data_IF_068467073633
#
_entry.id   IF_068467073633
#
_cell.length_a   1.000
_cell.length_b   1.000
_cell.length_c   1.000
_cell.angle_alpha   90.00
_cell.angle_beta   90.00
_cell.angle_gamma   90.00
#
_symmetry.space_group_name_H-M   'P 1'
#
loop_
_entity.id
_entity.type
_entity.pdbx_description
1 polymer ?
#
# COMPACT_ATOMS: atom_id res chain seq x y z
N UNK A 1 1.91 5.78 5.71
CA UNK A 1 1.59 4.00 5.79
C UNK A 1 0.54 3.83 4.74
N UNK A 2 0.46 2.72 4.27
CA UNK A 2 -0.21 2.54 2.49
C UNK A 2 -0.49 1.27 2.93
N UNK A 3 -1.58 0.33 2.25
CA UNK A 3 -2.61 -0.98 2.52
C UNK A 3 -2.98 -0.73 0.47
N UNK A 4 -2.72 -2.43 0.54
CA UNK A 4 -3.14 -2.71 -0.57
C UNK A 4 -4.96 -2.85 -0.41
N UNK A 5 -5.48 -2.35 -1.51
CA UNK A 5 -6.89 -3.03 -1.82
C UNK A 5 -7.71 -2.98 -3.16
N UNK A 6 -8.17 -3.79 -2.95
CA UNK A 6 -8.79 -4.83 -3.79
C UNK A 6 -10.02 -3.87 -4.86
N UNK A 7 -9.40 -3.10 -5.32
CA UNK A 7 -9.78 -1.85 -6.24
C UNK A 7 -9.55 -2.22 -7.56
N UNK A 8 -10.21 -1.37 -8.71
CA UNK A 8 -9.61 -1.53 -9.98
C UNK A 8 -8.29 -1.18 -10.19
N UNK A 9 -7.76 -1.90 -11.66
CA UNK A 9 -6.22 -1.92 -12.15
C UNK A 9 -6.40 -1.23 -13.21
N UNK A 10 -5.28 -0.41 -13.84
CA UNK A 10 -5.17 0.29 -14.88
C UNK A 10 -3.64 -0.40 -15.21
N UNK A 11 -3.90 -0.75 -16.71
CA UNK A 11 -2.35 -1.35 -17.29
C UNK A 11 -1.81 -0.47 -17.68
N UNK A 12 -2.00 0.79 -17.56
CA UNK A 12 -0.88 1.74 -17.73
C UNK A 12 -0.64 2.55 -16.49
N UNK A 13 0.42 3.36 -15.95
CA UNK A 13 0.25 4.42 -14.81
C UNK A 13 1.74 4.11 -13.96
N UNK A 14 1.75 4.64 -12.72
CA UNK A 14 2.80 4.69 -12.01
C UNK A 14 2.19 3.27 -11.14
N UNK A 15 3.37 2.93 -10.73
CA UNK A 15 3.31 1.82 -9.68
C UNK A 15 3.00 2.16 -8.32
N UNK A 16 2.45 1.55 -7.25
CA UNK A 16 2.60 2.07 -6.04
C UNK A 16 4.12 2.53 -4.94
N UNK A 17 4.75 2.22 -5.49
CA UNK A 17 6.20 2.21 -5.07
C UNK A 17 6.57 3.77 -5.25
N UNK A 18 6.71 3.76 -7.20
CA UNK A 18 7.03 5.15 -7.39
C UNK A 18 6.21 6.52 -6.42
N UNK A 19 4.62 6.00 -6.32
CA UNK A 19 4.04 7.00 -6.12
C UNK A 19 4.17 7.74 -4.79
N UNK A 20 4.42 6.40 -3.75
CA UNK A 20 5.21 6.44 -2.36
C UNK A 20 6.18 7.39 -2.52
N UNK A 21 7.21 7.29 -3.11
CA UNK A 21 8.05 7.86 -3.18
C UNK A 21 8.09 9.34 -3.50
N UNK A 22 7.22 9.29 -4.36
CA UNK A 22 6.86 10.88 -4.90
C UNK A 22 6.33 11.75 -3.74
N UNK A 23 5.09 10.72 -2.87
CA UNK A 23 4.76 11.53 -1.57
C UNK A 23 5.58 12.09 -0.73
N UNK A 24 6.69 11.30 -0.56
CA UNK A 24 7.38 10.95 0.81
C UNK A 24 8.78 12.21 0.17
N UNK A 25 8.50 12.88 -0.94
CA UNK A 25 9.41 14.01 -1.50
C UNK A 25 8.40 15.36 -1.52
N UNK A 26 7.32 15.05 -1.23
CA UNK A 26 6.67 16.62 -0.39
C UNK A 26 6.74 16.93 0.73
N UNK A 27 7.19 18.14 1.32
CA UNK A 27 7.68 18.79 2.62
C UNK A 27 6.53 18.50 3.62
N UNK A 28 5.38 17.95 3.19
CA UNK A 28 3.87 17.82 4.00
C UNK A 28 2.43 17.55 3.34
N UNK A 29 1.88 17.32 3.96
CA UNK A 29 0.49 16.79 3.77
C UNK A 29 -0.06 17.49 2.53
N UNK A 30 0.13 18.86 2.96
CA UNK A 30 -0.59 19.61 1.72
C UNK A 30 -0.07 19.65 0.20
N UNK A 31 1.09 19.42 0.27
CA UNK A 31 2.07 19.04 -1.12
C UNK A 31 1.49 17.88 -1.74
N UNK A 32 1.49 16.75 -0.62
CA UNK A 32 1.22 15.27 -1.06
C UNK A 32 -0.31 15.07 -1.78
N UNK A 33 -1.57 15.78 -0.98
CA UNK A 33 -2.87 16.09 -1.00
C UNK A 33 -2.98 16.67 -2.87
N UNK A 34 -2.06 17.56 -2.77
CA UNK A 34 -2.02 18.08 -4.12
C UNK A 34 -1.48 17.67 -4.98
N UNK A 35 -0.22 16.66 -5.02
CA UNK A 35 0.20 16.30 -5.44
C UNK A 35 -0.57 15.00 -6.30
N UNK A 36 -0.84 14.13 -5.56
CA UNK A 36 -1.63 13.04 -5.71
C UNK A 36 -3.02 12.51 -6.37
N UNK A 37 -3.87 13.76 -7.06
CA UNK A 37 -4.58 13.54 -7.98
C UNK A 37 -3.98 13.67 -9.38
N UNK A 38 -3.04 14.21 -9.17
CA UNK A 38 -1.98 14.10 -10.74
C UNK A 38 -1.02 13.32 -11.39
N UNK A 39 -1.29 12.21 -10.14
CA UNK A 39 -0.36 10.92 -10.79
C UNK A 39 -1.50 9.69 -11.60
N UNK A 40 -1.03 8.91 -12.22
CA UNK A 40 -1.62 7.79 -13.14
C UNK A 40 -1.87 6.73 -12.24
N UNK A 41 -2.88 6.88 -11.15
CA UNK A 41 -2.23 5.09 -10.52
C UNK A 41 -2.95 4.08 -11.12
N UNK A 42 -2.08 2.98 -11.03
CA UNK A 42 -2.46 2.00 -11.35
C UNK A 42 -3.22 0.83 -10.59
N UNK A 43 -3.49 0.94 -9.55
CA UNK A 43 -4.30 0.14 -8.96
C UNK A 43 -4.73 0.58 -7.18
N UNK A 44 -5.18 0.20 -6.88
CA UNK A 44 -6.47 0.74 -5.58
C UNK A 44 -5.25 0.64 -4.10
N UNK A 45 -5.17 1.97 -3.57
CA UNK A 45 -4.06 1.77 -1.90
C UNK A 45 -4.91 2.69 -1.46
N UNK A 46 -4.88 2.87 -0.38
CA UNK A 46 -4.76 3.61 0.59
C UNK A 46 -3.43 4.00 1.23
N UNK A 47 -3.50 5.48 1.11
CA UNK A 47 -2.37 6.11 2.13
C UNK A 47 -2.66 6.90 3.31
N UNK A 48 -2.36 6.60 4.34
CA UNK A 48 -1.97 7.18 5.27
C UNK A 48 -0.71 8.31 5.82
N UNK A 49 -1.24 9.84 5.75
CA UNK A 49 -0.08 10.54 5.44
C UNK A 49 -0.27 11.08 7.06
N UNK A 50 1.24 11.67 7.43
CA UNK A 50 1.37 12.03 8.84
C UNK A 50 2.74 13.12 8.71
N UNK A 51 2.80 14.57 9.09
CA UNK A 51 3.73 15.33 8.81
C UNK A 51 3.88 15.69 10.00
N UNK A 52 5.22 16.56 10.26
CA UNK A 52 5.97 17.29 11.39
C UNK A 52 4.94 18.21 12.51
N UNK A 53 4.12 18.75 11.81
CA UNK A 53 2.53 19.59 12.53
C UNK A 53 1.82 18.81 13.11
N UNK A 54 2.35 17.79 13.06
CA UNK A 54 1.22 16.94 13.68
C UNK A 54 -0.31 16.64 13.07
N UNK A 55 -0.16 17.33 11.54
CA UNK A 55 -1.20 16.95 10.48
C UNK A 55 -1.37 15.25 10.35
N UNK A 56 -2.97 14.99 10.04
CA UNK A 56 -2.77 13.61 9.08
C UNK A 56 -3.54 13.93 8.22
N UNK A 57 -3.61 13.05 7.00
CA UNK A 57 -4.43 12.58 6.23
C UNK A 57 -4.59 11.37 5.56
N UNK A 58 -5.94 10.79 5.59
CA UNK A 58 -6.11 9.21 5.01
C UNK A 58 -6.75 9.94 3.52
N UNK A 59 -6.44 9.22 2.35
CA UNK A 59 -6.52 8.77 0.58
C UNK A 59 -6.55 7.58 0.46
N UNK A 60 -7.76 7.18 -0.24
CA UNK A 60 -8.39 6.19 -0.67
C UNK A 60 -8.05 6.86 -2.36
N UNK A 61 -7.32 5.52 -3.48
CA UNK A 61 -7.08 5.85 -4.65
C UNK A 61 -7.66 4.68 -5.48
N UNK A 62 -7.59 5.02 -6.06
CA UNK A 62 -8.14 3.95 -7.71
C UNK A 62 -7.91 4.20 -8.97
N UNK A 63 -8.13 3.66 -10.00
CA UNK A 63 -7.94 4.28 -11.59
C UNK A 63 -9.17 4.88 -11.74
N UNK A 64 -10.29 4.09 -11.74
CA UNK A 64 -11.68 4.36 -11.91
C UNK A 64 -12.68 5.30 -10.44
N UNK A 65 -12.27 5.62 -9.65
CA UNK A 65 -12.60 6.19 -8.33
C UNK A 65 -11.87 7.72 -8.70
N UNK A 66 -10.29 7.72 -8.71
CA UNK A 66 -9.44 9.05 -8.76
C UNK A 66 -8.91 8.88 -7.26
N UNK A 67 -8.41 10.28 -6.67
CA UNK A 67 -8.03 10.59 -5.42
C UNK A 67 -9.09 11.11 -4.47
N UNK A 68 -9.43 9.70 -3.42
CA UNK A 68 -10.62 10.72 -2.54
C UNK A 68 -10.20 10.51 -0.84
N UNK A 69 -10.42 11.70 -0.26
CA UNK A 69 -9.75 11.73 0.62
C UNK A 69 -11.04 11.33 1.93
N UNK A 70 -10.34 10.39 2.79
CA UNK A 70 -11.17 10.11 3.66
C UNK A 70 -11.52 10.67 5.10
N UNK A 71 -10.59 11.63 5.52
CA UNK A 71 -10.38 12.73 6.38
C UNK A 71 -9.20 13.32 6.59
N UNK A 72 -9.18 14.04 7.22
CA UNK A 72 -7.94 14.97 8.03
C UNK A 72 -8.02 15.96 9.50
N UNK A 73 -8.94 15.10 10.26
CA UNK A 73 -10.07 15.44 11.71
C UNK A 73 -9.81 14.30 12.37
N UNK A 74 -8.73 13.61 13.32
CA UNK A 74 -9.10 12.56 13.99
C UNK A 74 -8.28 11.62 14.00
N UNK A 75 -8.01 10.74 14.42
CA UNK A 75 -7.56 9.16 14.74
C UNK A 75 -8.12 8.62 13.40
N UNK A 76 -7.45 8.31 12.43
CA UNK A 76 -7.85 7.35 11.25
C UNK A 76 -6.91 6.14 11.17
N UNK A 77 -7.92 5.44 10.63
CA UNK A 77 -7.93 3.74 10.68
C UNK A 77 -8.06 2.90 9.35
N UNK A 78 -7.35 2.13 9.06
CA UNK A 78 -7.27 1.53 7.95
C UNK A 78 -6.61 0.48 7.34
N UNK A 79 -8.05 -0.68 7.29
CA UNK A 79 -6.90 -2.35 6.82
C UNK A 79 -6.88 -2.22 5.47
N UNK A 80 -7.44 -3.13 4.62
CA UNK A 80 -7.19 -3.70 2.93
C UNK A 80 -8.58 -3.23 2.49
N UNK A 81 -9.96 -3.35 2.54
CA UNK A 81 -11.04 -2.67 2.26
C UNK A 81 -11.57 -1.17 2.49
N UNK A 82 -11.94 -0.79 1.19
CA UNK A 82 -12.76 0.26 1.17
C UNK A 82 -13.44 0.82 2.11
N UNK A 83 -12.98 2.33 2.57
CA UNK A 83 -14.47 2.42 3.33
C UNK A 83 -14.96 3.58 2.64
N UNK A 84 -14.73 4.74 1.35
CA UNK A 84 -15.42 5.63 1.05
C UNK A 84 -16.81 4.39 0.06
N UNK A 85 -17.66 5.09 -0.02
CA UNK A 85 -18.54 5.21 -1.14
C UNK A 85 -18.36 4.65 -3.01
N UNK A 86 -17.27 5.74 -3.07
CA UNK A 86 -16.84 6.15 -4.76
C UNK A 86 -16.27 5.19 -4.70
N UNK A 87 -15.19 4.49 -3.62
CA UNK A 87 -14.32 3.32 -3.97
C UNK A 87 -14.24 2.06 -3.75
N UNK A 88 -15.34 2.11 -2.76
CA UNK A 88 -16.35 0.70 -2.48
C UNK A 88 -16.93 0.41 -3.96
N UNK A 89 -17.06 1.39 -4.29
CA UNK A 89 -18.20 1.02 -6.06
C UNK A 89 -17.03 0.46 -6.93
N UNK A 90 -15.69 0.49 -6.86
CA UNK A 90 -15.25 -0.46 -7.55
C UNK A 90 -13.93 -1.23 -6.91
N UNK A 91 -14.88 -1.93 -6.00
CA UNK A 91 -13.29 -3.07 -5.15
C UNK A 91 -14.62 -4.23 -5.64
N UNK A 92 -13.86 -5.34 -5.65
CA UNK A 92 -13.89 -6.92 -5.88
C UNK A 92 -14.30 -6.98 -4.51
N UNK A 93 -15.15 -7.44 -4.32
CA UNK A 93 -15.48 -8.05 -2.57
C UNK A 93 -15.29 -9.69 -3.07
N UNK A 94 -14.95 -10.45 -3.93
CA UNK A 94 -14.56 -11.72 -3.98
C UNK A 94 -13.11 -12.23 -3.69
N UNK A 95 -12.57 -11.45 -4.45
CA UNK A 95 -10.97 -10.68 -4.12
C UNK A 95 -10.37 -10.73 -2.81
N UNK A 96 -11.64 -9.41 -2.41
CA UNK A 96 -10.98 -9.06 -1.18
C UNK A 96 -11.41 -9.97 0.33
N UNK A 97 -12.32 -10.87 -0.08
CA UNK A 97 -12.85 -11.92 0.74
C UNK A 97 -11.30 -13.13 0.65
N UNK A 98 -10.98 -13.72 -0.51
CA UNK A 98 -9.90 -14.24 -0.86
C UNK A 98 -8.54 -14.29 -0.59
N UNK A 99 -8.39 -12.61 -0.14
CA UNK A 99 -6.99 -12.23 0.21
C UNK A 99 -7.08 -12.00 1.33
N UNK A 100 -7.86 -10.72 1.43
CA UNK A 100 -8.00 -10.12 3.33
C UNK A 100 -9.08 -10.49 4.08
N UNK A 101 -9.46 -11.91 4.18
CA UNK A 101 -10.96 -12.03 4.93
C UNK A 101 -11.04 -11.48 6.24
N UNK A 102 -9.86 -11.48 7.05
CA UNK A 102 -9.86 -10.61 8.71
C UNK A 102 -9.88 -8.83 8.25
N UNK A 103 -9.88 -8.44 6.97
CA UNK A 103 -9.89 -6.93 7.07
C UNK A 103 -10.73 -6.15 7.48
N UNK A 104 -12.49 -6.44 8.00
CA UNK A 104 -13.43 -6.29 8.83
C UNK A 104 -12.72 -5.99 10.42
N UNK A 105 -12.39 -7.60 10.33
CA UNK A 105 -12.28 -7.92 12.28
C UNK A 105 -10.97 -6.99 12.75
N UNK A 106 -10.52 -6.95 11.84
CA UNK A 106 -9.05 -5.77 12.11
C UNK A 106 -9.46 -4.27 12.23
N UNK A 107 -10.15 -3.77 11.51
CA UNK A 107 -10.75 -2.51 11.30
C UNK A 107 -11.59 -2.10 12.50
N UNK A 108 -12.73 -3.08 13.46
CA UNK A 108 -13.14 -3.04 14.51
C UNK A 108 -12.46 -3.20 15.61
N UNK A 109 -11.39 -3.98 15.64
CA UNK A 109 -10.49 -4.04 16.42
C UNK A 109 -9.71 -2.75 16.61
N UNK A 110 -9.31 -1.74 15.81
CA UNK A 110 -8.36 -0.67 16.00
C UNK A 110 -9.48 0.60 15.69
N UNK A 111 -10.31 0.22 15.67
CA UNK A 111 -11.66 1.39 15.58
C UNK A 111 -11.97 2.02 17.04
N UNK A 112 -12.05 0.43 17.75
CA UNK A 112 -12.46 0.30 19.31
C UNK A 112 -11.24 0.90 19.88
N UNK A 113 -10.27 1.09 19.35
CA UNK A 113 -8.85 1.63 20.22
C UNK A 113 -8.98 3.19 19.98
N UNK A 114 -9.21 3.66 19.45
CA UNK A 114 -9.19 5.08 18.92
C UNK A 114 -9.49 5.98 20.14
N UNK A 115 -10.49 5.92 21.15
CA UNK A 115 -9.90 6.64 22.29
C UNK A 115 -8.94 6.53 23.35
N UNK A 116 -8.05 5.86 22.79
CA UNK A 116 -6.85 5.03 23.59
C UNK A 116 -5.70 5.71 22.93
N UNK A 117 -5.46 6.35 21.92
CA UNK A 117 -4.12 6.65 21.23
C UNK A 117 -3.74 8.02 21.80
N UNK A 118 -3.09 8.23 22.23
CA UNK A 118 -2.21 9.64 22.88
C UNK A 118 -0.95 9.76 22.59
N UNK A 119 0.07 8.20 22.20
CA UNK A 119 1.15 8.76 22.06
C UNK A 119 1.52 7.58 21.53
N UNK A 120 2.62 7.67 21.16
CA UNK A 120 4.12 6.42 20.60
C UNK A 120 3.61 5.34 21.60
N UNK A 121 3.89 4.87 22.98
CA UNK A 121 3.31 4.07 23.64
C UNK A 121 2.44 3.26 23.02
N UNK A 122 0.86 4.12 22.80
CA UNK A 122 -0.53 3.99 22.75
C UNK A 122 -0.61 3.32 21.65
N UNK A 123 -0.18 3.79 20.20
CA UNK A 123 0.32 3.10 19.13
C UNK A 123 0.96 1.94 19.17
N UNK A 124 1.88 1.58 19.79
CA UNK A 124 2.94 0.09 20.00
C UNK A 124 1.62 -0.39 20.79
N UNK A 125 0.82 -0.10 21.62
CA UNK A 125 0.29 -0.98 22.73
C UNK A 125 -1.34 -1.27 21.64
N UNK A 126 -1.80 -0.76 21.01
CA UNK A 126 -2.38 -0.83 19.69
C UNK A 126 -2.05 -1.95 19.16
N UNK A 127 -0.90 -1.82 18.11
CA UNK A 127 0.27 -2.88 17.44
C UNK A 127 0.54 -3.94 18.04
N UNK A 128 0.19 -4.55 19.08
CA UNK A 128 0.34 -5.77 20.00
C UNK A 128 -1.06 -6.39 20.29
N UNK A 129 -2.20 -6.01 19.77
CA UNK A 129 -2.99 -5.88 19.85
C UNK A 129 -3.57 -7.51 19.75
N UNK A 130 -3.43 -8.55 20.54
CA UNK A 130 -4.18 -9.99 20.01
C UNK A 130 -6.00 -9.89 20.27
N UNK A 131 -6.71 -9.58 20.91
CA UNK A 131 -8.05 -9.91 20.27
C UNK A 131 -8.22 -10.29 19.14
N UNK A 132 -8.86 -11.31 18.81
CA UNK A 132 -9.43 -12.10 17.86
C UNK A 132 -8.58 -12.74 17.24
N UNK A 133 -7.03 -13.32 17.69
CA UNK A 133 -6.35 -14.01 16.59
C UNK A 133 -6.53 -15.42 16.51
N UNK A 134 -6.35 -15.93 15.33
CA UNK A 134 -5.51 -15.66 14.23
C UNK A 134 -5.81 -14.20 13.65
N UNK A 135 -6.88 -13.22 13.60
CA UNK A 135 -7.26 -12.15 12.69
C UNK A 135 -7.38 -11.16 13.29
N UNK A 136 -6.03 -10.97 14.17
CA UNK A 136 -5.93 -9.94 14.83
C UNK A 136 -4.77 -8.56 14.58
N UNK A 137 -4.83 -7.44 15.70
CA UNK A 137 -4.17 -6.12 14.66
C UNK A 137 -2.20 -6.96 14.46
N UNK A 138 -2.44 -7.62 15.74
CA UNK A 138 -0.66 -8.24 15.79
C UNK A 138 -1.14 -10.01 14.72
N UNK A 139 -1.43 -9.91 13.87
CA UNK A 139 -1.79 -10.93 13.01
C UNK A 139 -0.71 -12.23 12.92
N UNK A 140 -1.37 -13.20 13.32
CA UNK A 140 -0.57 -14.55 13.39
C UNK A 140 -0.60 -15.60 12.48
N UNK A 141 -0.03 -16.18 11.64
CA UNK A 141 -0.43 -17.09 10.54
C UNK A 141 -1.34 -18.16 11.18
N UNK A 142 -2.52 -17.67 10.05
CA UNK A 142 -3.77 -18.82 9.72
C UNK A 142 -3.78 -19.73 8.40
N UNK A 143 -4.46 -20.44 8.09
CA UNK A 143 -4.57 -21.19 7.02
C UNK A 143 -5.90 -20.35 6.14
N UNK A 144 -6.55 -19.77 6.88
CA UNK A 144 -7.43 -19.10 6.20
C UNK A 144 -6.87 -17.47 5.52
N UNK A 145 -6.20 -17.17 6.06
CA UNK A 145 -5.27 -15.92 5.80
C UNK A 145 -3.47 -15.81 6.10
N UNK A 146 -3.11 -16.60 4.90
CA UNK A 146 -2.21 -17.06 4.88
C UNK A 146 -0.87 -16.06 4.87
N UNK A 147 -0.78 -14.91 5.40
CA UNK A 147 0.28 -13.77 5.86
C UNK A 147 0.04 -13.16 6.95
N UNK A 148 1.04 -13.05 7.80
CA UNK A 148 1.28 -12.58 9.20
C UNK A 148 2.17 -11.37 9.39
N UNK A 149 2.03 -10.42 10.16
CA UNK A 149 2.65 -9.46 10.75
C UNK A 149 4.31 -9.54 10.50
N UNK A 150 4.91 -9.21 9.71
CA UNK A 150 6.17 -9.14 9.19
C UNK A 150 6.82 -8.03 10.17
N UNK A 151 6.38 -6.90 10.71
CA UNK A 151 7.01 -6.19 10.98
C UNK A 151 5.71 -4.83 11.40
N UNK A 152 6.05 -4.18 12.18
CA UNK A 152 5.36 -2.97 12.84
C UNK A 152 5.79 -1.77 12.67
N UNK A 153 5.51 -0.66 12.82
CA UNK A 153 5.89 0.69 12.68
C UNK A 153 5.38 1.26 12.81
N UNK A 154 5.81 2.59 14.31
CA UNK A 154 5.29 3.71 14.44
C UNK A 154 6.50 5.25 14.35
N UNK A 155 5.55 5.81 13.65
CA UNK A 155 6.36 6.70 13.40
C UNK A 155 5.98 7.86 14.40
N UNK A 156 6.78 9.12 14.41
CA UNK A 156 6.60 9.90 15.53
C UNK A 156 7.20 11.60 14.51
N UNK A 157 6.44 12.40 13.63
CA UNK A 157 6.71 12.78 12.62
C UNK A 157 7.71 14.15 13.17
N UNK A 158 6.76 14.68 14.24
CA UNK A 158 7.24 15.68 15.19
C UNK A 158 8.70 15.62 16.22
N UNK A 159 9.17 14.47 16.58
CA UNK A 159 10.08 14.06 17.03
C UNK A 159 11.36 13.44 15.90
N UNK A 160 10.58 13.45 14.43
CA UNK A 160 11.76 13.24 13.62
C UNK A 160 12.41 11.35 14.23
N UNK A 161 11.13 10.59 14.50
CA UNK A 161 11.44 9.26 15.46
C UNK A 161 10.87 8.25 14.48
N UNK A 162 11.79 7.32 14.21
CA UNK A 162 10.65 6.20 13.99
C UNK A 162 11.12 4.85 14.45
N UNK A 163 9.92 4.15 14.96
CA UNK A 163 10.29 2.87 15.99
C UNK A 163 9.68 2.13 15.12
N UNK A 164 10.46 0.92 15.03
CA UNK A 164 10.51 -0.24 14.46
C UNK A 164 10.76 -1.20 15.35
N UNK A 165 9.55 -2.65 15.27
CA UNK A 165 9.26 -3.93 15.36
C UNK A 165 9.48 -5.41 14.33
N UNK A 166 10.71 -5.75 14.03
CA UNK A 166 10.91 -6.89 13.72
C UNK A 166 9.64 -8.18 14.24
N UNK A 167 9.15 -8.96 13.05
CA UNK A 167 8.22 -9.66 13.07
C UNK A 167 6.83 -9.79 13.84
N UNK A 168 6.47 -10.53 15.12
CA UNK A 168 5.46 -10.26 15.91
C UNK A 168 5.56 -9.08 17.00
N UNK A 169 4.90 -8.18 17.08
CA UNK A 169 4.93 -7.10 17.99
C UNK A 169 5.19 -7.45 19.57
N UNK A 170 4.31 -8.42 19.53
CA UNK A 170 4.53 -9.14 21.35
C UNK A 170 5.82 -9.59 21.73
N UNK A 171 6.82 -10.17 20.78
CA UNK A 171 8.05 -11.01 20.94
C UNK A 171 9.08 -9.74 20.33
N UNK A 172 9.02 -9.41 19.37
CA UNK A 172 9.89 -8.60 18.86
C UNK A 172 9.61 -6.80 20.10
N UNK A 173 10.95 -6.62 20.04
CA UNK A 173 11.10 -5.12 20.85
C UNK A 173 11.04 -3.94 19.69
N UNK A 174 10.42 -2.79 20.12
CA UNK A 174 10.64 -1.74 18.92
C UNK A 174 12.00 -1.13 19.18
N UNK A 175 12.52 -0.61 18.12
CA UNK A 175 13.69 -0.04 18.50
C UNK A 175 13.57 1.49 17.83
N UNK A 176 14.07 2.15 18.17
CA UNK A 176 13.35 4.15 17.79
C UNK A 176 15.39 4.21 16.66
N UNK A 177 14.22 4.69 16.23
CA UNK A 177 15.83 5.35 14.84
C UNK A 177 15.30 6.52 14.60
N UNK A 178 16.80 7.67 14.70
CA UNK A 178 16.25 8.84 14.46
C UNK A 178 16.04 9.04 12.84
N UNK A 179 14.97 9.64 12.59
CA UNK A 179 15.25 10.13 10.72
C UNK A 179 16.39 11.56 10.51
N UNK A 180 17.59 11.93 11.12
CA UNK A 180 18.04 12.59 10.88
C UNK A 180 17.79 13.43 9.54
N UNK A 181 17.43 14.46 10.15
CA UNK A 181 17.35 15.49 9.00
C UNK A 181 18.60 16.01 7.92
N UNK A 182 19.84 15.26 7.84
CA UNK A 182 21.15 14.67 7.29
C UNK A 182 21.05 14.91 5.68
N UNK A 183 20.40 16.70 4.97
CA UNK A 183 21.12 16.17 4.06
C UNK A 183 19.69 16.66 2.84
N UNK A 184 19.02 17.81 2.44
CA UNK A 184 18.69 17.46 1.23
C UNK A 184 19.17 16.50 0.07
N UNK A 185 18.16 15.89 0.03
CA UNK A 185 18.24 15.17 -1.47
C UNK A 185 18.06 16.01 -2.17
N UNK A 186 19.68 15.99 -2.93
CA UNK A 186 19.90 17.33 -4.28
C UNK A 186 18.49 16.85 -5.06
N UNK A 187 17.53 17.78 -5.29
CA UNK A 187 16.93 17.43 -6.50
C UNK A 187 17.59 18.07 -7.28
N UNK A 188 18.10 16.99 -8.03
CA UNK A 188 18.70 17.05 -9.42
C UNK A 188 18.08 17.84 -10.61
N UNK A 189 17.89 19.28 -10.52
CA UNK A 189 17.05 20.57 -10.89
C UNK A 189 18.25 19.91 -12.63
N UNK A 190 18.69 19.31 -12.75
CA UNK A 190 19.50 19.29 -13.89
C UNK A 190 18.18 18.83 -15.48
N UNK A 191 18.74 19.69 -16.36
CA UNK A 191 17.27 18.89 -17.35
C UNK A 191 18.09 17.65 -17.53
N UNK A 192 17.29 16.75 -17.93
CA UNK A 192 17.26 15.17 -18.33
C UNK A 192 17.74 15.12 -19.50
N UNK A 193 18.56 14.67 -19.58
CA UNK A 193 20.22 14.70 -20.92
C UNK A 193 18.93 14.23 -22.08
N UNK A 194 19.49 14.79 -23.15
CA UNK A 194 18.80 14.33 -24.43
C UNK A 194 18.52 12.83 -24.88
N UNK A 195 19.36 12.10 -24.03
CA UNK A 195 20.33 11.41 -24.20
C UNK A 195 18.88 9.50 -24.13
N UNK A 196 18.48 10.15 -22.36
CA UNK A 196 17.27 9.41 -21.66
C UNK A 196 16.16 9.59 -22.43
N UNK A 197 15.54 10.97 -23.34
CA UNK A 197 14.79 10.51 -23.80
C UNK A 197 14.60 9.96 -25.34
N UNK A 198 15.55 9.61 -25.48
CA UNK A 198 15.77 8.38 -26.68
C UNK A 198 15.16 6.95 -26.15
N UNK A 199 16.43 6.75 -25.14
CA UNK A 199 16.32 5.51 -24.52
C UNK A 199 14.40 4.84 -24.24
N UNK A 200 13.95 6.22 -23.95
CA UNK A 200 12.51 5.87 -23.16
C UNK A 200 11.35 4.85 -24.44
N UNK A 201 11.57 6.49 -25.48
CA UNK A 201 10.82 5.86 -26.61
C UNK A 201 11.46 5.33 -27.18
N UNK A 202 12.60 4.42 -27.43
CA UNK A 202 13.05 3.04 -27.96
C UNK A 202 12.53 1.89 -27.19
N UNK A 203 12.62 1.65 -25.92
CA UNK A 203 11.79 0.81 -24.77
C UNK A 203 10.17 0.39 -25.34
N UNK A 204 9.46 1.43 -25.62
CA UNK A 204 7.99 1.35 -25.40
C UNK A 204 7.73 1.13 -26.92
N UNK A 205 8.63 1.16 -27.97
CA UNK A 205 8.15 0.64 -29.27
C UNK A 205 8.67 -1.14 -29.18
N UNK A 206 9.68 -1.72 -28.72
CA UNK A 206 10.12 -3.08 -28.83
C UNK A 206 9.37 -3.62 -27.80
N UNK A 207 8.20 -3.25 -27.13
CA UNK A 207 7.73 -4.22 -26.14
C UNK A 207 6.60 -4.56 -26.54
N UNK A 208 6.02 -3.03 -28.22
CA UNK A 208 4.83 -3.01 -28.55
C UNK A 208 5.02 -4.80 -29.91
N UNK A 209 6.05 -4.64 -30.03
CA UNK A 209 6.69 -5.66 -31.29
C UNK A 209 6.62 -7.23 -31.20
N UNK A 210 6.60 -7.78 -29.92
CA UNK A 210 6.76 -8.80 -29.03
C UNK A 210 5.57 -9.30 -28.83
N UNK A 211 4.45 -8.82 -29.37
CA UNK A 211 2.56 -9.18 -28.61
C UNK A 211 1.85 -9.26 -30.35
N UNK A 212 2.80 -9.77 -31.40
CA UNK A 212 2.09 -10.16 -32.42
C UNK A 212 2.62 -11.68 -32.68
N UNK A 213 2.04 -12.90 -31.94
CA UNK A 213 1.96 -13.81 -32.50
C UNK A 213 1.20 -14.51 -32.26
N UNK A 214 0.45 -15.07 -33.57
CA UNK A 214 -0.72 -15.74 -33.91
C UNK A 214 -1.22 -17.14 -33.00
N UNK A 215 -2.57 -16.70 -32.81
CA UNK A 215 -3.10 -18.02 -32.43
C UNK A 215 -3.47 -18.97 -33.48
N UNK A 216 -2.95 -19.35 -34.24
CA UNK A 216 -3.56 -21.06 -35.26
C UNK A 216 -2.57 -21.50 -35.41
N UNK A 217 -2.11 -23.04 -34.63
CA UNK A 217 -1.92 -23.99 -34.96
C UNK A 217 -1.98 -25.18 -33.79
N UNK A 218 -3.34 -25.40 -33.81
CA UNK A 218 -3.74 -26.82 -32.68
C UNK A 218 -3.88 -27.81 -34.10
N UNK A 219 -3.11 -28.48 -34.43
CA UNK A 219 -3.91 -30.05 -35.31
C UNK A 219 -4.25 -30.81 -34.41
N UNK A 220 -5.68 -32.36 -34.95
CA UNK A 220 -5.79 -32.86 -34.33
C UNK A 220 -5.25 -34.24 -34.15
N UNK A 221 -5.35 -34.83 -32.58
CA UNK A 221 -5.33 -36.16 -32.97
C UNK A 221 -4.49 -37.17 -33.64
N UNK A 222 -3.69 -38.45 -32.60
CA UNK A 222 -3.79 -39.53 -32.52
C UNK A 222 -3.91 -40.34 -30.60
N UNK A 223 -4.95 -41.45 -31.13
CA UNK A 223 -4.93 -42.21 -30.18
C UNK A 223 -4.09 -43.18 -29.72
N UNK A 224 -3.62 -44.06 -28.75
CA UNK A 224 -3.12 -45.01 -27.89
C UNK A 224 -1.64 -45.32 -27.30
N UNK A 225 -1.41 -45.95 -26.30
CA UNK A 225 -1.99 -46.96 -25.95
C UNK A 225 -0.75 -47.49 -24.79
N UNK A 226 -1.55 -47.83 -22.98
CA UNK A 226 -0.46 -48.87 -22.48
C UNK A 226 0.84 -47.91 -21.84
N UNK A 227 1.02 -48.48 -20.66
CA UNK A 227 1.34 -49.48 -19.61
C UNK A 227 1.00 -48.82 -18.67
N UNK A 228 0.74 -49.95 -17.12
CA UNK A 228 0.69 -49.67 -15.91
C UNK A 228 2.25 -49.96 -15.21
N UNK A 229 2.11 -49.47 -13.81
CA UNK A 229 3.43 -49.24 -12.49
C UNK A 229 2.33 -49.40 -11.41
#
# INVERSE_FOLDING_TARGET
>A
MTNDLMLDTATAGLPSQVVRRMILSEPDITGALRLMPRLPHMGGRTYLLGDASGRIAGVEVSPKAGVRILGDDGPLFHTNHALLSQTKAVENPALLQQVYPSTYDRYTSLAGAAGSLNSVADAMRVLRNRAGAPNAVAKSYSREEATETACSIVCDPAAGVMHVCLGLPRVGAFVAHSLASNGTVRRRSGPISPVARADTQQTLLQVHARSLRNPREVRPGSRSRFLRG
#
